data_IF_182065935229
#
_entry.id   IF_182065935229
#
_cell.length_a   1.000
_cell.length_b   1.000
_cell.length_c   1.000
_cell.angle_alpha   90.00
_cell.angle_beta   90.00
_cell.angle_gamma   90.00
#
_symmetry.space_group_name_H-M   'P 1'
#
loop_
_entity.id
_entity.type
_entity.pdbx_description
1 polymer ?
#
# COMPACT_ATOMS: atom_id res chain seq x y z
N UNK A 1 20.88 9.65 -5.56
CA UNK A 1 20.95 8.35 -4.95
C UNK A 1 19.69 8.71 -4.81
N UNK A 2 18.57 7.33 -5.56
CA UNK A 2 17.41 6.89 -5.29
C UNK A 2 17.79 5.54 -6.18
N UNK A 3 18.20 4.78 -5.14
CA UNK A 3 17.91 3.28 -5.31
C UNK A 3 16.67 2.74 -4.33
N UNK A 4 15.35 2.69 -5.13
CA UNK A 4 14.27 2.67 -4.67
C UNK A 4 13.54 1.03 -5.44
N UNK A 5 14.42 0.08 -4.35
CA UNK A 5 13.88 -1.47 -4.00
C UNK A 5 12.78 -2.07 -5.21
N UNK A 6 13.81 -2.92 -6.22
CA UNK A 6 13.14 -3.60 -7.00
C UNK A 6 11.96 -4.23 -6.46
N UNK A 7 11.06 -4.07 -6.96
CA UNK A 7 9.71 -4.39 -6.91
C UNK A 7 9.75 -6.12 -6.76
N UNK A 8 9.44 -7.20 -6.04
CA UNK A 8 9.39 -8.36 -5.68
C UNK A 8 8.06 -8.61 -6.66
N UNK A 9 7.77 -9.28 -7.19
CA UNK A 9 6.84 -9.76 -7.95
C UNK A 9 5.28 -10.02 -7.45
N UNK A 10 4.51 -8.91 -7.06
CA UNK A 10 3.75 -8.87 -5.98
C UNK A 10 2.17 -9.30 -6.24
N UNK A 11 2.38 -10.85 -6.02
CA UNK A 11 0.59 -11.37 -6.05
C UNK A 11 -0.18 -9.72 -6.01
N UNK A 12 -1.33 -9.43 -6.55
CA UNK A 12 -2.21 -8.72 -6.18
C UNK A 12 -3.20 -9.59 -4.83
N UNK A 13 -3.23 -8.64 -4.12
CA UNK A 13 -3.96 -9.08 -2.57
C UNK A 13 -5.63 -8.81 -2.71
N UNK A 14 -5.98 -9.77 -2.80
CA UNK A 14 -7.64 -9.44 -2.49
C UNK A 14 -7.96 -8.72 -1.40
N UNK A 15 -9.15 -7.64 -1.21
CA UNK A 15 -9.71 -7.32 -0.44
C UNK A 15 -9.81 -7.54 1.13
N UNK A 16 -10.39 -8.92 1.04
CA UNK A 16 -10.05 -9.23 2.48
C UNK A 16 -8.65 -9.96 3.01
N UNK A 17 -7.53 -10.28 2.41
CA UNK A 17 -6.39 -10.06 2.52
C UNK A 17 -5.96 -8.79 3.03
N UNK A 18 -5.79 -7.41 2.18
CA UNK A 18 -5.66 -6.48 2.40
C UNK A 18 -6.00 -5.83 3.57
N UNK A 19 -7.59 -5.67 4.07
CA UNK A 19 -8.34 -5.83 5.34
C UNK A 19 -7.34 -6.28 6.46
N UNK A 20 -7.26 -7.34 6.51
CA UNK A 20 -6.31 -8.50 7.54
C UNK A 20 -5.57 -7.89 8.19
N UNK A 21 -4.80 -7.73 7.03
CA UNK A 21 -3.19 -7.60 7.24
C UNK A 21 -3.14 -5.67 7.89
N UNK A 22 -3.97 -4.46 7.24
CA UNK A 22 -4.67 -3.57 7.82
C UNK A 22 -4.50 -3.66 9.54
N UNK A 23 -6.00 -4.46 9.25
CA UNK A 23 -6.75 -4.99 10.80
C UNK A 23 -5.26 -5.47 12.05
N UNK A 24 -4.73 -6.13 11.33
CA UNK A 24 -3.37 -6.92 12.15
C UNK A 24 -2.86 -6.15 12.94
N UNK A 25 -2.50 -4.58 12.52
CA UNK A 25 -1.53 -3.72 12.65
C UNK A 25 -2.14 -3.12 14.07
N UNK A 26 -3.44 -3.39 14.19
CA UNK A 26 -4.10 -2.63 15.89
C UNK A 26 -3.99 -3.67 16.46
N UNK A 27 -3.68 -4.90 16.23
CA UNK A 27 -3.72 -5.74 17.26
C UNK A 27 -2.46 -6.05 17.72
N UNK A 28 -1.45 -5.85 16.75
CA UNK A 28 0.23 -5.85 17.11
C UNK A 28 0.14 -5.20 18.33
N UNK A 29 -0.29 -3.84 18.31
CA UNK A 29 -0.14 -2.49 18.88
C UNK A 29 -0.64 -2.90 20.90
N UNK A 30 -1.94 -3.13 20.51
CA UNK A 30 -3.35 -3.28 21.50
C UNK A 30 -2.32 -4.23 22.44
N UNK A 31 -1.53 -5.51 22.07
CA UNK A 31 -1.10 -6.62 22.43
C UNK A 31 0.47 -6.28 23.39
N UNK A 32 1.13 -5.40 22.32
CA UNK A 32 2.67 -4.98 23.05
C UNK A 32 1.91 -4.00 24.31
N UNK A 33 0.82 -3.24 24.20
CA UNK A 33 0.61 -2.15 25.43
C UNK A 33 0.20 -3.03 26.58
N UNK A 34 -0.65 -4.01 26.17
CA UNK A 34 -1.39 -4.53 27.24
C UNK A 34 -0.97 -5.63 27.91
N UNK A 35 0.30 -6.55 26.89
CA UNK A 35 0.71 -7.65 27.83
C UNK A 35 2.23 -8.17 27.41
N UNK A 36 2.86 -7.06 27.27
CA UNK A 36 4.08 -6.99 26.38
C UNK A 36 5.04 -8.18 26.90
N UNK A 37 4.69 -8.82 28.13
CA UNK A 37 6.01 -9.54 28.70
C UNK A 37 5.38 -11.33 27.51
N UNK A 38 4.12 -11.28 27.37
CA UNK A 38 3.58 -12.54 26.47
C UNK A 38 3.34 -12.37 25.09
N UNK A 39 4.12 -11.25 24.24
CA UNK A 39 4.02 -10.94 23.15
C UNK A 39 5.48 -11.22 22.20
N UNK A 40 5.32 -12.37 21.48
CA UNK A 40 6.45 -13.00 20.78
C UNK A 40 6.57 -11.66 20.09
N UNK A 41 7.44 -11.20 20.09
CA UNK A 41 8.11 -9.46 19.38
C UNK A 41 8.77 -9.86 17.71
N UNK A 42 9.51 -11.15 17.48
CA UNK A 42 9.71 -11.14 16.41
C UNK A 42 8.33 -11.73 15.39
N UNK A 43 7.09 -12.12 15.98
CA UNK A 43 5.55 -12.28 14.93
C UNK A 43 5.21 -11.19 15.01
N UNK A 44 5.42 -9.99 15.82
CA UNK A 44 5.03 -8.70 15.83
C UNK A 44 5.45 -7.88 14.70
N UNK A 45 6.89 -7.90 14.37
CA UNK A 45 8.15 -7.54 13.52
C UNK A 45 7.28 -7.89 11.79
N UNK A 46 7.21 -9.19 11.82
CA UNK A 46 6.67 -10.16 10.79
C UNK A 46 5.39 -9.50 10.61
N UNK A 47 4.49 -9.22 11.12
CA UNK A 47 3.31 -8.99 10.81
C UNK A 47 3.14 -7.23 10.97
N UNK A 48 3.73 -6.57 11.17
CA UNK A 48 3.84 -5.14 11.07
C UNK A 48 4.62 -5.04 9.62
N UNK A 49 6.07 -5.86 8.90
CA UNK A 49 6.43 -5.70 8.14
C UNK A 49 5.64 -5.85 6.65
N UNK A 50 4.89 -6.84 6.50
CA UNK A 50 3.41 -7.33 5.88
C UNK A 50 2.49 -6.15 6.16
N UNK A 51 1.83 -5.58 6.98
CA UNK A 51 1.36 -4.55 6.53
C UNK A 51 1.60 -3.63 6.20
N UNK A 52 2.75 -2.96 6.28
CA UNK A 52 3.66 -2.15 6.01
C UNK A 52 3.78 -2.22 3.99
N UNK A 53 4.00 -3.40 4.04
CA UNK A 53 4.56 -3.87 2.32
C UNK A 53 3.03 -3.56 1.79
N UNK A 54 1.67 -3.72 2.44
CA UNK A 54 0.49 -4.17 1.99
C UNK A 54 0.40 -2.19 1.61
N UNK A 55 0.67 -0.97 2.88
CA UNK A 55 0.52 -0.20 2.97
C UNK A 55 1.33 0.54 1.50
N UNK A 56 2.64 0.73 1.49
CA UNK A 56 2.73 1.08 0.06
C UNK A 56 2.51 0.42 -1.35
N UNK A 57 2.47 -0.71 -1.22
CA UNK A 57 1.45 -1.59 -2.59
C UNK A 57 -0.25 -0.01 -2.58
N UNK A 58 -0.83 -0.04 -1.64
CA UNK A 58 -2.00 0.48 -1.78
C UNK A 58 -1.69 2.31 -2.57
N UNK A 59 -0.39 2.61 -1.82
CA UNK A 59 -0.36 4.03 -1.83
C UNK A 59 0.26 4.04 -3.40
N UNK A 60 1.05 2.62 -4.36
CA UNK A 60 1.72 2.96 -5.40
C UNK A 60 -0.08 2.84 -6.38
N UNK A 61 -0.61 2.08 -6.08
CA UNK A 61 -1.90 2.19 -6.85
C UNK A 61 -2.76 2.89 -7.05
N UNK A 62 -2.77 4.43 -5.56
CA UNK A 62 -3.38 5.18 -5.79
C UNK A 62 -2.59 6.62 -6.94
N UNK A 63 -0.89 6.25 -6.59
CA UNK A 63 -0.23 7.29 -7.31
C UNK A 63 -0.27 6.83 -9.00
N UNK A 64 -0.49 5.49 -9.21
CA UNK A 64 -0.71 5.16 -11.11
C UNK A 64 -2.20 5.91 -10.85
N UNK A 65 -3.33 5.30 -10.53
CA UNK A 65 -4.75 6.03 -10.47
C UNK A 65 -4.56 7.70 -10.78
N UNK A 66 -3.91 8.08 -10.11
CA UNK A 66 -3.93 9.46 -10.17
C UNK A 66 -2.58 9.91 -11.99
N UNK A 67 -1.62 9.33 -12.21
CA UNK A 67 -1.26 9.26 -13.05
C UNK A 67 -2.33 9.08 -14.39
N UNK A 68 -2.74 8.22 -14.65
CA UNK A 68 -4.01 7.75 -15.28
C UNK A 68 -4.71 8.99 -15.93
N UNK A 69 -5.51 9.45 -14.68
CA UNK A 69 -6.60 10.53 -14.84
C UNK A 69 -6.24 11.39 -15.48
N UNK A 70 -4.72 12.57 -15.15
CA UNK A 70 -3.93 13.20 -14.93
C UNK A 70 -3.68 13.14 -16.95
N UNK A 71 -3.16 11.80 -17.09
CA UNK A 71 -2.73 11.55 -18.71
C UNK A 71 -4.31 11.53 -19.57
N UNK A 72 -5.34 10.78 -19.41
CA UNK A 72 -6.88 11.02 -19.65
C UNK A 72 -7.78 12.78 -19.73
N UNK A 73 -7.18 13.34 -18.84
CA UNK A 73 -7.52 15.14 -18.91
C UNK A 73 -7.06 15.46 -20.06
N UNK A 74 -5.02 15.06 -20.03
CA UNK A 74 -4.72 15.94 -20.77
C UNK A 74 -4.31 15.33 -22.30
N UNK A 75 -5.29 14.62 -22.57
CA UNK A 75 -5.58 14.03 -24.20
C UNK A 75 -6.48 14.35 -24.32
N UNK A 76 -7.99 14.80 -23.64
CA UNK A 76 -8.87 15.75 -23.74
C UNK A 76 -8.76 16.69 -24.15
N UNK A 77 -8.38 17.68 -23.44
CA UNK A 77 -7.69 19.09 -23.74
C UNK A 77 -6.72 19.43 -24.79
N UNK A 78 -6.22 18.22 -25.53
CA UNK A 78 -5.54 18.36 -26.63
C UNK A 78 -6.43 18.12 -27.72
N UNK A 79 -7.39 17.06 -27.78
CA UNK A 79 -7.96 16.44 -28.62
C UNK A 79 -9.48 17.89 -29.04
N UNK A 80 -9.55 18.46 -27.67
CA UNK A 80 -10.63 19.98 -27.79
C UNK A 80 -9.90 20.78 -28.49
N UNK A 81 -8.51 21.19 -28.54
CA UNK A 81 -7.73 22.50 -29.07
C UNK A 81 -7.78 22.19 -30.35
N UNK A 82 -7.39 20.65 -30.92
CA UNK A 82 -6.69 19.89 -32.48
C UNK A 82 -8.07 20.11 -32.91
N UNK A 83 -9.59 20.27 -32.57
CA UNK A 83 -10.73 20.31 -33.17
C UNK A 83 -11.12 21.31 -33.34
N UNK A 84 -10.35 22.98 -33.74
CA UNK A 84 -11.17 23.81 -33.80
C UNK A 84 -10.30 24.76 -34.87
#
# INVERSE_FOLDING_TARGET
>A
MSALVAGSSGERLDWDEIAKRIGDLTTVWSRLENRPSEVNTSNCERTLKKAAETVVQLWEEVQAEKARREKAVSRVKRQALAGV
#
